data_IF_419255686049
#
_entry.id   IF_419255686049
#
_cell.length_a   1.000
_cell.length_b   1.000
_cell.length_c   1.000
_cell.angle_alpha   90.00
_cell.angle_beta   90.00
_cell.angle_gamma   90.00
#
_symmetry.space_group_name_H-M   'P 1'
#
loop_
_entity.id
_entity.type
_entity.pdbx_description
1 polymer ?
#
# COMPACT_ATOMS: atom_id res chain seq x y z
N UNK A 1 32.73 -6.54 14.45
CA UNK A 1 30.87 -6.43 13.98
C UNK A 1 30.55 -7.36 13.10
N UNK A 2 30.41 -8.34 13.22
CA UNK A 2 29.43 -9.47 11.91
C UNK A 2 28.12 -8.89 11.45
N UNK A 3 27.92 -8.07 10.80
CA UNK A 3 26.27 -7.31 10.03
C UNK A 3 26.03 -8.94 9.44
N UNK A 4 24.66 -8.94 9.89
CA UNK A 4 23.90 -10.11 9.78
C UNK A 4 23.15 -9.23 8.45
N UNK A 5 23.25 -9.66 7.41
CA UNK A 5 21.89 -9.60 6.50
C UNK A 5 20.89 -10.28 6.76
N UNK A 6 19.98 -9.78 8.15
CA UNK A 6 18.56 -10.12 8.13
C UNK A 6 18.15 -9.56 6.71
N UNK A 7 16.67 -10.18 6.65
CA UNK A 7 16.40 -10.07 5.35
C UNK A 7 15.36 -8.78 5.23
N UNK A 8 15.11 -8.44 6.76
CA UNK A 8 14.38 -6.95 7.22
C UNK A 8 15.15 -5.94 6.58
N UNK A 9 16.55 -6.31 6.71
CA UNK A 9 17.74 -4.96 6.06
C UNK A 9 17.71 -5.05 4.95
N UNK A 10 17.17 -6.00 4.10
CA UNK A 10 16.90 -6.08 2.77
C UNK A 10 15.56 -5.64 2.17
N UNK A 11 14.66 -5.50 2.72
CA UNK A 11 13.50 -4.38 2.21
C UNK A 11 13.61 -2.89 2.58
N UNK A 12 14.48 -2.49 3.88
CA UNK A 12 14.95 -1.44 4.37
C UNK A 12 16.00 -0.48 3.54
N UNK A 13 16.80 -1.38 2.52
CA UNK A 13 18.06 -1.47 1.66
C UNK A 13 17.02 -1.23 0.04
N UNK A 14 16.22 -2.54 0.14
CA UNK A 14 15.48 -1.51 -1.75
C UNK A 14 14.38 -0.17 -1.34
N UNK A 15 13.86 -0.06 0.16
CA UNK A 15 13.12 1.30 -0.35
C UNK A 15 14.17 2.64 -0.42
N UNK A 16 15.43 2.76 0.25
CA UNK A 16 16.81 3.53 -0.31
C UNK A 16 17.54 3.40 -0.87
N UNK A 17 17.65 2.22 -1.69
CA UNK A 17 18.82 2.41 -1.98
C UNK A 17 18.67 2.54 -3.57
N UNK A 18 18.88 3.67 -4.55
CA UNK A 18 19.22 3.94 -5.64
C UNK A 18 20.65 3.03 -6.31
N UNK A 19 21.10 2.61 -5.86
CA UNK A 19 22.24 1.83 -5.36
C UNK A 19 22.48 0.78 -6.30
N UNK A 20 21.31 -0.23 -6.31
CA UNK A 20 21.12 -1.53 -6.84
C UNK A 20 20.70 -1.62 -8.53
N UNK A 21 20.94 -2.37 -9.32
CA UNK A 21 20.44 -2.46 -10.64
C UNK A 21 18.97 -2.82 -10.52
N UNK A 22 17.73 -2.09 -11.11
CA UNK A 22 16.96 -1.90 -11.73
C UNK A 22 16.35 -4.07 -11.66
N UNK A 23 16.39 -4.87 -12.38
CA UNK A 23 16.47 -6.05 -12.50
C UNK A 23 17.05 -7.00 -11.32
N UNK A 24 18.13 -6.42 -10.44
CA UNK A 24 18.62 -7.17 -9.27
C UNK A 24 17.17 -6.75 -8.15
N UNK A 25 16.77 -5.66 -8.13
CA UNK A 25 16.01 -5.37 -6.91
C UNK A 25 14.59 -5.94 -7.53
N UNK A 26 13.92 -6.10 -8.72
CA UNK A 26 12.94 -6.83 -9.11
C UNK A 26 12.51 -8.25 -8.33
N UNK A 27 14.15 -8.71 -8.96
CA UNK A 27 14.51 -10.49 -8.11
C UNK A 27 14.32 -10.32 -6.63
N UNK A 28 14.93 -9.47 -5.89
CA UNK A 28 14.99 -9.65 -4.69
C UNK A 28 13.48 -9.14 -3.92
N UNK A 29 12.59 -8.33 -4.51
CA UNK A 29 11.26 -7.85 -4.08
C UNK A 29 10.34 -9.43 -4.57
N UNK A 30 10.56 -9.89 -5.64
CA UNK A 30 9.78 -11.07 -6.02
C UNK A 30 10.52 -12.47 -5.19
N UNK A 31 11.82 -12.57 -4.52
CA UNK A 31 12.14 -13.63 -4.03
C UNK A 31 11.72 -13.85 -2.84
N UNK A 32 11.95 -12.19 -2.62
CA UNK A 32 12.18 -12.64 -0.87
C UNK A 32 10.58 -12.16 -0.25
N UNK A 33 10.17 -10.96 -1.20
CA UNK A 33 9.05 -10.03 -0.30
C UNK A 33 7.79 -11.07 -0.49
N UNK A 34 7.43 -11.18 -1.22
CA UNK A 34 6.31 -12.23 -2.09
C UNK A 34 6.09 -13.49 -1.73
N UNK A 35 6.99 -13.98 -1.04
CA UNK A 35 7.12 -15.60 -0.67
C UNK A 35 6.47 -16.17 0.84
N UNK A 36 5.22 -16.62 0.60
CA UNK A 36 4.68 -16.99 2.06
C UNK A 36 5.41 -17.50 3.27
N UNK A 37 6.37 -18.06 2.98
CA UNK A 37 7.57 -18.19 4.04
C UNK A 37 8.43 -17.40 4.63
N UNK A 38 8.60 -16.07 3.91
CA UNK A 38 8.97 -15.33 3.88
C UNK A 38 8.42 -14.20 4.82
N UNK A 39 8.28 -12.92 4.01
CA UNK A 39 7.62 -11.42 4.46
C UNK A 39 5.93 -11.41 3.59
N UNK A 40 5.56 -12.53 2.75
CA UNK A 40 4.44 -12.13 2.26
C UNK A 40 3.43 -13.53 2.80
N UNK A 41 2.71 -13.99 2.34
CA UNK A 41 1.62 -15.03 2.72
C UNK A 41 0.26 -14.15 2.64
N UNK A 42 -0.67 -14.65 4.09
CA UNK A 42 -1.90 -14.32 4.05
C UNK A 42 -2.04 -12.75 4.34
N UNK A 43 -1.07 -12.48 5.69
CA UNK A 43 -0.39 -11.40 5.95
C UNK A 43 0.72 -10.89 5.59
N UNK A 44 0.49 -10.06 4.57
CA UNK A 44 2.50 -9.71 3.87
C UNK A 44 2.94 -8.49 4.92
N UNK A 45 3.75 -8.40 4.75
CA UNK A 45 5.13 -7.74 4.79
C UNK A 45 4.52 -7.76 6.50
N UNK A 46 5.62 -8.96 7.07
CA UNK A 46 5.66 -8.94 8.36
C UNK A 46 7.02 -8.32 8.54
N UNK A 47 7.28 -8.09 10.18
CA UNK A 47 8.67 -7.40 10.54
C UNK A 47 9.95 -8.39 10.16
N UNK A 48 9.19 -9.79 10.77
CA UNK A 48 10.44 -10.34 10.63
C UNK A 48 9.87 -11.70 9.57
N UNK A 49 11.00 -12.11 8.83
CA UNK A 49 10.85 -13.48 7.83
C UNK A 49 10.64 -14.56 8.62
N UNK A 50 9.52 -15.13 7.97
CA UNK A 50 8.32 -16.65 8.32
C UNK A 50 8.88 -17.52 9.03
N UNK A 51 10.58 -18.03 8.07
CA UNK A 51 11.42 -18.87 8.47
C UNK A 51 12.89 -18.34 8.89
N UNK A 52 12.90 -16.65 10.07
CA UNK A 52 13.82 -16.57 10.89
C UNK A 52 13.61 -17.54 12.34
N UNK A 53 14.42 -17.62 12.93
CA UNK A 53 14.42 -18.24 14.44
C UNK A 53 13.98 -16.74 15.48
N UNK A 54 13.79 -16.20 14.83
CA UNK A 54 13.15 -14.70 16.06
C UNK A 54 11.46 -14.40 15.75
N UNK A 55 11.05 -14.98 14.98
CA UNK A 55 9.69 -15.01 14.08
C UNK A 55 9.10 -15.61 15.29
N UNK A 56 8.29 -14.45 15.85
CA UNK A 56 7.08 -15.06 16.68
C UNK A 56 5.78 -15.75 16.06
N UNK A 57 5.89 -16.83 16.06
CA UNK A 57 4.47 -17.62 15.20
C UNK A 57 3.29 -17.43 15.70
N UNK A 58 3.10 -16.94 16.51
CA UNK A 58 1.62 -16.81 17.96
C UNK A 58 0.88 -16.09 17.67
N UNK A 59 1.63 -14.58 17.79
CA UNK A 59 1.03 -13.24 17.26
C UNK A 59 1.83 -12.00 16.84
N UNK A 60 3.32 -12.84 16.71
CA UNK A 60 4.15 -11.94 16.13
C UNK A 60 4.90 -10.74 16.86
N UNK A 61 4.33 -10.92 18.61
CA UNK A 61 5.17 -10.29 19.47
C UNK A 61 5.82 -9.03 19.02
N UNK A 62 5.09 -7.57 18.55
CA UNK A 62 5.30 -6.35 18.37
C UNK A 62 6.33 -6.33 17.35
N UNK A 63 7.98 -6.27 17.16
CA UNK A 63 8.81 -6.13 15.96
C UNK A 63 9.65 -7.55 16.20
N UNK A 64 8.95 -8.60 16.73
CA UNK A 64 8.87 -9.94 16.08
C UNK A 64 7.90 -10.73 15.14
N UNK A 65 7.89 -10.01 14.43
CA UNK A 65 6.76 -10.61 13.05
C UNK A 65 5.74 -9.90 12.88
N UNK A 66 5.05 -9.14 13.56
CA UNK A 66 3.90 -8.24 13.63
C UNK A 66 3.77 -7.76 12.35
N UNK A 67 2.76 -7.07 11.60
CA UNK A 67 2.85 -6.50 10.40
C UNK A 67 2.05 -5.17 10.93
N UNK A 68 3.18 -4.27 10.62
CA UNK A 68 2.95 -2.98 10.92
C UNK A 68 2.92 -1.93 9.50
N UNK A 69 1.99 -1.02 10.07
CA UNK A 69 1.53 -0.35 8.41
C UNK A 69 2.60 0.63 8.10
N UNK A 70 3.62 0.96 8.44
CA UNK A 70 4.81 2.06 7.61
C UNK A 70 5.39 1.38 7.22
N UNK A 71 5.69 0.17 7.67
CA UNK A 71 6.94 -0.58 6.79
C UNK A 71 6.23 -1.27 5.38
N UNK A 72 4.63 -1.75 6.04
CA UNK A 72 4.01 -2.28 4.93
C UNK A 72 3.64 -1.24 3.70
N UNK A 73 3.63 -0.32 3.85
CA UNK A 73 3.40 1.10 3.08
C UNK A 73 4.56 1.35 2.35
N UNK A 74 5.63 1.00 3.44
CA UNK A 74 7.00 1.41 2.47
C UNK A 74 7.32 0.57 1.60
N UNK A 75 7.06 -1.02 1.78
CA UNK A 75 7.10 -2.34 1.08
C UNK A 75 6.58 -1.98 0.01
N UNK A 76 5.11 -1.60 0.01
CA UNK A 76 3.98 -1.72 -1.55
C UNK A 76 4.52 -0.50 -2.16
N UNK A 77 4.82 0.87 -1.64
CA UNK A 77 5.81 2.28 -2.47
C UNK A 77 6.98 1.47 -2.76
N UNK A 78 7.81 0.70 -2.48
CA UNK A 78 8.73 -0.13 -3.34
C UNK A 78 8.48 -0.68 -4.58
N UNK A 79 7.42 -1.62 -4.40
CA UNK A 79 7.33 -2.44 -5.35
C UNK A 79 6.43 -1.11 -6.75
N UNK A 80 5.73 -0.03 -6.33
CA UNK A 80 5.42 0.12 -6.81
C UNK A 80 6.23 1.59 -8.47
N UNK A 81 7.45 1.96 -7.37
CA UNK A 81 8.50 2.34 -8.01
C UNK A 81 9.15 1.36 -9.08
N UNK A 82 8.89 0.36 -8.91
CA UNK A 82 9.70 -0.40 -9.81
C UNK A 82 8.21 -1.44 -11.22
N UNK A 83 7.37 -0.72 -11.10
CA UNK A 83 6.39 -0.78 -11.87
C UNK A 83 5.77 -2.22 -11.76
N UNK A 84 5.83 -2.69 -10.53
CA UNK A 84 5.07 -3.88 -9.97
C UNK A 84 3.45 -3.49 -9.16
N UNK A 85 2.59 -2.89 -10.43
CA UNK A 85 1.58 -2.21 -9.72
C UNK A 85 0.48 -3.38 -9.37
N UNK A 86 0.65 -4.82 -10.09
CA UNK A 86 -0.77 -5.76 -9.59
C UNK A 86 -0.17 -6.23 -8.24
N UNK A 87 1.29 -6.51 -8.01
CA UNK A 87 1.98 -6.74 -6.78
C UNK A 87 1.43 -5.90 -5.75
N UNK A 88 1.76 -4.39 -6.05
CA UNK A 88 1.30 -3.44 -5.30
C UNK A 88 -0.26 -3.49 -4.61
N UNK A 89 -1.01 -3.95 -5.39
CA UNK A 89 -2.42 -3.45 -5.43
C UNK A 89 -3.12 -4.58 -4.75
N UNK A 90 -2.74 -6.16 -5.02
CA UNK A 90 -2.52 -6.91 -4.32
C UNK A 90 -2.20 -6.99 -2.84
N UNK A 91 -1.13 -7.17 -2.71
CA UNK A 91 -0.83 -6.94 -0.89
C UNK A 91 -1.17 -5.90 -0.74
N UNK A 92 -1.94 -4.43 -0.93
CA UNK A 92 -2.62 -3.60 -0.27
C UNK A 92 -3.47 -3.61 -0.08
N UNK A 93 -4.64 -5.14 -1.14
CA UNK A 93 -5.81 -5.43 -0.75
C UNK A 93 -5.97 -6.09 0.78
N UNK A 94 -4.81 -7.13 0.22
CA UNK A 94 -4.88 -8.02 1.76
C UNK A 94 -4.27 -7.28 2.42
N UNK A 95 -3.45 -6.06 3.08
CA UNK A 95 -3.41 -5.72 4.00
C UNK A 95 -4.54 -4.82 4.88
N UNK A 96 -5.44 -4.22 3.93
CA UNK A 96 -6.72 -3.99 4.08
C UNK A 96 -7.91 -4.88 4.73
N UNK A 97 -7.84 -5.78 3.79
CA UNK A 97 -8.46 -6.91 4.04
C UNK A 97 -8.54 -7.37 5.50
N UNK A 98 -7.02 -7.56 5.83
CA UNK A 98 -6.78 -7.90 7.31
C UNK A 98 -7.34 -6.99 8.52
N UNK A 99 -6.72 -5.93 7.98
CA UNK A 99 -7.48 -4.90 9.26
C UNK A 99 -9.09 -4.83 9.28
N UNK A 100 -9.38 -5.11 8.10
CA UNK A 100 -11.29 -4.97 8.23
C UNK A 100 -11.45 -6.16 9.28
N UNK A 101 -11.29 -7.27 8.96
CA UNK A 101 -10.98 -8.56 9.56
C UNK A 101 -11.26 -8.60 10.92
N UNK A 102 -10.28 -7.89 11.56
CA UNK A 102 -9.40 -7.71 12.52
C UNK A 102 -10.34 -6.62 13.55
N UNK A 103 -11.22 -5.56 12.54
CA UNK A 103 -11.50 -4.66 13.12
C UNK A 103 -13.41 -5.34 13.53
N UNK A 104 -13.83 -6.23 13.05
CA UNK A 104 -14.66 -6.91 13.19
C UNK A 104 -15.14 -8.07 14.24
N UNK A 105 -13.90 -8.22 14.12
CA UNK A 105 -13.33 -9.58 14.88
C UNK A 105 -12.94 -8.91 16.61
N UNK A 106 -12.48 -8.08 16.52
CA UNK A 106 -12.13 -7.58 18.30
C UNK A 106 -12.77 -6.04 18.59
N UNK A 107 -12.96 -6.04 19.75
CA UNK A 107 -13.15 -4.98 20.74
C UNK A 107 -11.74 -4.37 21.09
N UNK A 108 -11.55 -3.25 21.60
CA UNK A 108 -12.58 -2.13 20.57
C UNK A 108 -13.15 -2.30 18.86
N UNK A 109 -13.96 -1.68 18.62
CA UNK A 109 -13.65 -1.77 16.90
C UNK A 109 -12.80 -0.71 16.27
N UNK A 110 -11.67 -0.84 16.13
CA UNK A 110 -10.66 0.12 16.05
C UNK A 110 -9.37 -0.19 14.95
N UNK A 111 -8.60 1.49 14.90
CA UNK A 111 -7.10 0.77 14.09
C UNK A 111 -6.39 0.30 15.45
N UNK A 112 -5.91 -0.74 15.20
CA UNK A 112 -4.55 -1.36 16.30
C UNK A 112 -2.87 -0.26 15.51
N UNK A 113 -2.35 -1.09 16.50
CA UNK A 113 -1.04 -0.08 16.53
C UNK A 113 -0.34 -1.15 15.36
N UNK A 114 -0.65 -2.41 15.46
CA UNK A 114 0.50 -3.71 15.04
C UNK A 114 -0.63 -4.56 14.66
N UNK A 115 -0.22 -5.55 14.00
CA UNK A 115 -1.51 -6.71 13.87
C UNK A 115 -0.85 -8.10 13.80
N UNK A 116 -1.46 -9.06 13.68
CA UNK A 116 -0.58 -10.80 14.04
C UNK A 116 -0.88 -10.89 12.98
N UNK A 117 0.28 -11.97 12.35
CA UNK A 117 0.85 -12.17 10.92
C UNK A 117 0.33 -13.14 11.15
N UNK A 118 -0.68 -14.22 11.92
CA UNK A 118 -1.14 -15.80 12.00
C UNK A 118 -2.62 -15.10 11.56
N UNK A 119 -3.40 -14.56 12.48
CA UNK A 119 -4.71 -14.51 12.74
C UNK A 119 -5.14 -12.88 12.63
N UNK A 120 -6.64 -12.82 11.75
CA UNK A 120 -6.95 -11.37 12.16
C UNK A 120 -7.36 -10.89 13.52
N UNK A 121 -6.05 -10.44 13.68
CA UNK A 121 -5.68 -10.08 15.64
C UNK A 121 -4.64 -9.06 15.66
N UNK A 122 -5.65 -8.23 16.68
CA UNK A 122 -4.22 -7.16 17.00
C UNK A 122 -3.06 -7.95 17.55
N UNK A 123 -1.81 -7.74 17.74
CA UNK A 123 -1.01 -8.34 17.71
C UNK A 123 -0.40 -8.15 19.52
N UNK A 124 0.79 -8.25 20.27
CA UNK A 124 1.05 -8.11 21.61
C UNK A 124 1.96 -7.54 21.47
N UNK A 125 2.78 -7.34 22.56
CA UNK A 125 3.84 -6.67 23.27
C UNK A 125 4.00 -7.26 24.50
N UNK A 126 4.81 -8.00 24.91
CA UNK A 126 5.03 -8.97 25.76
C UNK A 126 3.93 -9.65 26.74
N UNK A 127 3.16 -10.43 25.63
CA UNK A 127 2.12 -10.47 25.97
C UNK A 127 0.88 -9.92 26.23
N UNK A 128 1.13 -8.21 26.01
CA UNK A 128 -0.30 -7.15 26.30
C UNK A 128 -0.49 -6.79 25.05
N UNK A 129 -2.19 -6.82 24.65
CA UNK A 129 -2.38 -6.34 23.52
C UNK A 129 -1.84 -5.23 23.06
N UNK A 130 -1.94 -4.86 22.14
CA UNK A 130 -1.00 -3.55 21.44
C UNK A 130 -1.85 -2.26 21.60
N UNK A 131 -2.15 -1.26 21.38
CA UNK A 131 -2.64 -0.26 21.25
C UNK A 131 -3.51 -0.09 20.77
N UNK A 132 -4.93 0.06 20.67
CA UNK A 132 -6.12 0.25 20.09
C UNK A 132 -6.11 2.02 19.97
N UNK A 133 -7.48 2.07 19.53
CA UNK A 133 -7.01 3.83 18.83
C UNK A 133 -5.98 4.35 18.24
N UNK A 134 -4.82 3.64 17.44
CA UNK A 134 -4.07 3.97 17.07
C UNK A 134 -4.26 4.76 15.35
N UNK A 135 -4.48 5.57 15.55
CA UNK A 135 -5.09 6.46 14.57
C UNK A 135 -3.80 7.32 13.68
N UNK A 136 -2.37 6.91 14.10
CA UNK A 136 -1.01 7.97 13.95
C UNK A 136 -0.48 7.21 12.15
N UNK A 137 0.40 6.51 12.26
CA UNK A 137 0.46 6.08 11.15
C UNK A 137 0.11 4.59 10.97
N UNK A 138 -0.81 4.06 11.65
CA UNK A 138 -1.86 2.92 11.17
C UNK A 138 -3.01 3.38 10.73
N UNK A 139 -2.88 4.49 9.97
CA UNK A 139 -4.08 5.16 9.36
C UNK A 139 -3.35 5.27 8.02
N UNK A 140 -2.41 4.75 7.34
CA UNK A 140 -1.71 4.75 6.51
C UNK A 140 -2.51 3.45 5.86
N UNK A 141 -3.03 2.39 6.81
CA UNK A 141 -3.68 1.32 5.41
C UNK A 141 -5.02 2.04 5.13
N UNK A 142 -5.80 2.23 5.93
CA UNK A 142 -7.65 2.95 5.14
C UNK A 142 -6.88 4.16 4.53
N UNK A 143 -6.65 4.81 4.84
CA UNK A 143 -6.20 5.68 3.49
C UNK A 143 -5.48 6.01 2.71
N UNK A 144 -3.97 6.10 2.98
CA UNK A 144 -2.98 5.62 1.81
C UNK A 144 -3.06 4.96 0.70
N UNK A 145 -3.46 3.53 1.70
CA UNK A 145 -3.14 1.98 0.64
C UNK A 145 -4.40 2.42 0.13
N UNK A 146 -5.54 2.61 0.50
CA UNK A 146 -6.87 2.28 -0.54
C UNK A 146 -6.94 3.40 -1.69
N UNK A 147 -6.50 4.31 -1.19
CA UNK A 147 -6.07 5.54 -1.95
C UNK A 147 -5.85 5.44 -3.29
N UNK A 148 -4.67 5.16 -2.89
CA UNK A 148 -2.99 4.83 -4.21
C UNK A 148 -3.31 3.34 -4.53
N UNK A 149 -3.40 2.47 -3.74
CA UNK A 149 -3.81 1.24 -4.24
C UNK A 149 -5.12 0.46 -4.63
N UNK A 150 -5.65 0.57 -3.71
CA UNK A 150 -7.43 0.22 -4.07
C UNK A 150 -8.17 0.93 -5.25
N UNK A 151 -7.65 1.91 -4.83
CA UNK A 151 -8.57 3.09 -5.97
C UNK A 151 -7.31 3.30 -7.35
N UNK A 152 -6.47 3.60 -7.03
CA UNK A 152 -5.20 3.26 -7.82
C UNK A 152 -4.51 4.66 -8.44
N UNK A 153 -4.82 5.34 -7.35
CA UNK A 153 -4.57 7.24 -7.72
C UNK A 153 -3.08 6.57 -6.94
N UNK A 154 -2.07 6.10 -7.49
CA UNK A 154 -0.93 6.11 -7.00
C UNK A 154 0.46 7.42 -6.83
N UNK A 155 0.02 8.08 -7.87
CA UNK A 155 0.64 9.15 -7.95
C UNK A 155 0.10 10.37 -8.08
N UNK A 156 0.41 11.18 -7.38
CA UNK A 156 -0.51 13.02 -7.76
C UNK A 156 0.90 14.18 -7.36
N UNK A 157 1.17 14.38 -8.57
CA UNK A 157 2.32 15.30 -8.96
C UNK A 157 1.78 16.62 -9.12
N UNK A 158 2.05 17.49 -7.99
CA UNK A 158 1.76 19.05 -8.08
C UNK A 158 2.58 20.05 -8.71
N UNK A 159 4.08 19.41 -8.56
CA UNK A 159 4.89 19.86 -9.76
C UNK A 159 4.75 19.38 -11.18
N UNK A 160 4.74 18.56 -12.21
CA UNK A 160 4.27 18.39 -12.78
C UNK A 160 2.80 18.74 -13.44
N UNK A 161 2.12 18.86 -12.74
CA UNK A 161 0.39 18.28 -12.91
C UNK A 161 0.03 17.12 -13.71
N UNK A 162 1.01 16.56 -12.76
CA UNK A 162 0.01 14.89 -13.27
C UNK A 162 -0.62 14.08 -12.10
N UNK A 163 -1.70 13.64 -12.80
CA UNK A 163 -2.45 12.23 -11.84
C UNK A 163 -1.78 10.96 -12.39
N UNK A 164 -1.54 9.86 -12.16
CA UNK A 164 -1.19 9.19 -12.55
C UNK A 164 -2.64 7.16 -11.89
N UNK A 165 -2.95 6.71 -12.20
CA UNK A 165 -4.04 6.08 -12.03
C UNK A 165 -4.10 4.68 -12.60
N UNK A 166 -3.59 4.03 -11.71
CA UNK A 166 -3.65 2.59 -12.08
C UNK A 166 -5.15 2.43 -12.17
N UNK A 167 -5.92 1.96 -12.43
CA UNK A 167 -7.15 1.50 -13.16
C UNK A 167 -7.48 0.10 -13.27
N UNK A 168 -7.65 -0.68 -12.41
CA UNK A 168 -8.00 -2.33 -12.53
C UNK A 168 -8.93 -3.42 -12.12
N UNK A 169 -9.83 -1.93 -11.29
CA UNK A 169 -11.35 -2.26 -11.15
C UNK A 169 -12.94 -1.88 -12.45
N UNK A 170 -13.44 -2.95 -12.38
CA UNK A 170 -14.36 -3.17 -13.51
C UNK A 170 -15.88 -2.12 -13.07
N UNK A 171 -16.15 -2.05 -11.49
CA UNK A 171 -16.82 -1.62 -10.80
C UNK A 171 -17.04 0.26 -10.81
N UNK A 172 -18.39 0.60 -10.49
CA UNK A 172 -18.11 2.27 -10.50
C UNK A 172 -16.88 2.60 -9.17
N UNK A 173 -15.73 3.26 -9.30
CA UNK A 173 -15.20 3.94 -8.21
C UNK A 173 -14.58 5.38 -9.07
N UNK A 174 -13.78 5.85 -8.22
CA UNK A 174 -12.96 7.50 -8.31
C UNK A 174 -12.51 8.09 -6.98
N UNK A 175 -12.28 9.45 -7.33
CA UNK A 175 -12.37 10.30 -5.95
C UNK A 175 -12.92 11.86 -6.34
N UNK A 176 -13.16 12.35 -5.39
CA UNK A 176 -13.80 13.37 -5.68
C UNK A 176 -13.01 14.10 -4.74
N UNK A 177 -13.36 16.33 -5.29
CA UNK A 177 -13.00 16.52 -4.57
C UNK A 177 -11.02 16.76 -3.75
N UNK A 178 -10.41 16.10 -4.82
CA UNK A 178 -9.49 15.60 -4.82
C UNK A 178 -8.51 17.20 -5.72
N UNK A 179 -7.39 17.71 -4.46
CA UNK A 179 -6.61 18.81 -4.64
C UNK A 179 -5.40 18.88 -4.22
N UNK A 180 -4.70 18.90 -5.65
CA UNK A 180 -3.21 19.59 -5.39
C UNK A 180 -2.74 20.46 -6.45
N UNK A 181 -1.77 21.14 -5.85
CA UNK A 181 -1.65 22.49 -6.54
C UNK A 181 -2.77 23.76 -6.55
N UNK A 182 -2.99 23.96 -7.40
CA UNK A 182 -4.31 24.73 -7.63
C UNK A 182 -5.73 23.96 -8.16
N UNK A 183 -5.54 22.85 -8.15
CA UNK A 183 -5.95 21.47 -8.91
C UNK A 183 -7.39 21.48 -7.80
N UNK A 184 -8.50 20.96 -7.74
CA UNK A 184 -9.70 20.56 -7.53
C UNK A 184 -10.40 19.92 -8.48
N UNK A 185 -10.33 18.86 -8.28
CA UNK A 185 -10.72 17.66 -9.49
C UNK A 185 -11.59 16.50 -8.74
N UNK A 186 -12.72 16.39 -9.78
CA UNK A 186 -12.79 15.00 -9.58
C UNK A 186 -12.42 13.69 -10.44
N UNK A 187 -12.57 12.79 -10.06
CA UNK A 187 -12.50 11.92 -11.43
C UNK A 187 -13.43 10.35 -10.89
N UNK A 188 -14.08 10.10 -11.94
CA UNK A 188 -15.26 9.10 -11.78
C UNK A 188 -14.99 7.84 -12.49
N UNK A 189 -14.70 6.40 -12.82
CA UNK A 189 -15.38 5.21 -13.68
C UNK A 189 -16.29 5.04 -13.52
N UNK A 190 -17.13 4.98 -14.69
CA UNK A 190 -18.47 3.92 -14.38
C UNK A 190 -18.32 3.71 -15.93
N UNK A 191 -18.87 2.37 -16.45
CA UNK A 191 -19.15 1.46 -17.36
C UNK A 191 -18.18 1.65 -18.75
N UNK A 192 -16.86 1.57 -18.29
CA UNK A 192 -16.03 1.86 -19.50
C UNK A 192 -15.83 2.94 -19.47
N UNK A 193 -16.61 4.61 -19.09
CA UNK A 193 -16.25 5.81 -19.11
C UNK A 193 -15.52 6.26 -17.99
N UNK A 194 -14.87 7.25 -18.00
CA UNK A 194 -13.86 8.22 -17.67
C UNK A 194 -14.42 9.69 -17.12
N UNK A 195 -15.12 10.03 -16.11
CA UNK A 195 -15.71 11.48 -16.22
C UNK A 195 -15.02 12.06 -15.41
N UNK A 196 -14.38 13.47 -15.63
CA UNK A 196 -13.62 14.26 -15.05
C UNK A 196 -14.36 15.70 -15.34
N UNK A 197 -13.96 16.03 -13.49
CA UNK A 197 -14.64 17.40 -13.29
C UNK A 197 -13.39 17.87 -12.92
N UNK A 198 -12.60 19.47 -13.61
CA UNK A 198 -11.69 20.03 -12.69
C UNK A 198 -12.02 21.93 -13.41
N UNK A 199 -11.20 22.10 -12.00
CA UNK A 199 -11.15 23.72 -12.77
C UNK A 199 -9.68 24.24 -13.10
N UNK A 200 -8.89 23.23 -13.27
CA UNK A 200 -7.51 23.62 -13.74
C UNK A 200 -7.36 22.29 -14.74
N UNK A 201 -6.48 22.94 -16.00
CA UNK A 201 -5.99 21.99 -16.83
C UNK A 201 -4.43 21.21 -16.13
N UNK A 202 -4.56 19.71 -16.33
CA UNK A 202 -3.43 19.34 -15.96
C UNK A 202 -3.56 17.87 -16.85
N UNK A 203 -2.83 17.25 -16.60
CA UNK A 203 -2.39 15.30 -17.26
C UNK A 203 -2.94 14.35 -16.00
N UNK A 204 -4.29 13.62 -16.59
CA UNK A 204 -4.44 12.35 -16.36
C UNK A 204 -3.60 11.49 -16.80
N UNK A 205 -3.16 10.61 -16.40
CA UNK A 205 -2.82 9.18 -17.07
C UNK A 205 -3.08 8.09 -16.35
N UNK A 206 -3.89 7.41 -17.31
CA UNK A 206 -4.88 6.11 -16.91
C UNK A 206 -4.04 5.10 -17.47
N UNK A 207 -4.19 4.21 -16.88
CA UNK A 207 -3.26 2.65 -17.27
C UNK A 207 -1.93 2.98 -18.97
N UNK A 208 -1.18 4.69 -18.05
CA UNK A 208 -0.46 4.50 -18.82
C UNK A 208 -0.87 5.76 -19.88
N UNK A 209 -1.56 5.40 -20.55
CA UNK A 209 -2.50 6.55 -21.47
C UNK A 209 -2.67 7.70 -20.96
N UNK A 210 -1.92 9.00 -21.60
CA UNK A 210 -2.37 10.24 -21.17
C UNK A 210 -3.32 10.95 -21.66
N UNK A 211 -3.99 11.55 -20.75
CA UNK A 211 -5.10 12.30 -21.29
C UNK A 211 -5.19 14.23 -21.00
N UNK A 212 -5.20 14.74 -21.81
CA UNK A 212 -5.63 16.14 -20.95
C UNK A 212 -6.15 16.77 -20.94
N UNK A 213 -6.58 16.54 -19.16
CA UNK A 213 -7.93 17.28 -18.89
C UNK A 213 -7.69 19.33 -18.84
N UNK A 214 -8.83 19.61 -19.21
CA UNK A 214 -9.51 20.87 -19.57
C UNK A 214 -9.93 21.40 -18.31
N UNK A 215 -10.34 22.62 -17.83
CA UNK A 215 -11.31 23.08 -17.06
C UNK A 215 -12.87 23.33 -17.56
N UNK A 216 -13.22 22.82 -16.37
CA UNK A 216 -15.13 22.16 -16.77
C UNK A 216 -14.95 20.41 -16.50
N UNK A 217 -16.00 19.82 -17.39
CA UNK A 217 -16.55 18.64 -17.34
C UNK A 217 -15.56 18.27 -18.77
N UNK A 218 -14.79 17.09 -19.10
CA UNK A 218 -14.50 15.75 -19.91
C UNK A 218 -14.78 14.45 -19.35
N UNK A 219 -14.88 14.01 -20.76
CA UNK A 219 -14.96 12.39 -20.76
C UNK A 219 -14.64 12.32 -21.52
N UNK A 220 -13.95 10.55 -21.50
CA UNK A 220 -13.32 9.65 -22.49
C UNK A 220 -13.45 8.59 -22.15
N UNK A 221 -13.76 7.49 -23.05
CA UNK A 221 -13.87 5.88 -22.93
C UNK A 221 -12.59 5.18 -22.91
N UNK A 222 -12.78 4.50 -21.89
CA UNK A 222 -11.64 4.02 -21.03
C UNK A 222 -12.06 2.04 -21.65
#
# INVERSE_FOLDING_TARGET
MKWSYDENSAILACCFADIINAPFKRFLQRYFALQDNKLGGKVPWVTVSRDDTDFDSRDGNYWKGAMWLPTAYMAIKSLQSYDLLEEASSTAESVLRYMLETYREYEPHTIWECYSPVAPAPSSNHGQRVRPDFCGWSALGPISLFIENVLGFYEVDAQKNEIKWDMHHDCRHGICNLRFGEVITDIVYDNGTVSVKSNRAYILSVNGRKHRIHPGDNTFAF
#
